data_IF_549099607191
#
_entry.id   IF_549099607191
#
_cell.length_a   1.000
_cell.length_b   1.000
_cell.length_c   1.000
_cell.angle_alpha   90.00
_cell.angle_beta   90.00
_cell.angle_gamma   90.00
#
_symmetry.space_group_name_H-M   'P 1'
#
loop_
_entity.id
_entity.type
_entity.pdbx_description
1 polymer ?
#
# COMPACT_ATOMS: atom_id res chain seq x y z
N UNK A 1 -7.28 -4.63 -20.43
CA UNK A 1 -5.99 -4.56 -19.65
C UNK A 1 -6.18 -3.96 -18.51
N UNK A 2 -6.74 -4.72 -17.74
CA UNK A 2 -8.10 -4.19 -16.11
C UNK A 2 -6.39 -3.84 -15.37
N UNK A 3 -6.15 -2.38 -15.45
CA UNK A 3 -4.89 -2.20 -14.21
C UNK A 3 -5.86 -1.13 -13.51
N UNK A 4 -6.42 -2.10 -12.37
CA UNK A 4 -7.32 -1.52 -11.26
C UNK A 4 -6.47 -0.49 -10.68
N UNK A 5 -6.75 0.43 -10.32
CA UNK A 5 -6.58 1.48 -10.10
C UNK A 5 -4.83 2.07 -9.43
N UNK A 6 -4.48 2.99 -10.19
CA UNK A 6 -3.34 3.69 -9.64
C UNK A 6 -4.07 5.08 -8.59
N UNK A 7 -3.67 4.37 -7.34
CA UNK A 7 -4.01 5.47 -6.56
C UNK A 7 -2.73 6.12 -5.40
N UNK A 8 -2.62 7.26 -5.39
CA UNK A 8 -1.69 7.68 -5.03
C UNK A 8 -1.51 7.77 -3.21
N UNK A 9 -0.43 7.58 -3.22
CA UNK A 9 0.27 7.55 -1.40
C UNK A 9 -0.12 9.20 -0.90
N UNK A 10 -1.27 9.64 -0.53
CA UNK A 10 -1.08 11.22 0.24
C UNK A 10 -0.81 11.12 1.52
N UNK A 11 -1.02 9.64 2.24
CA UNK A 11 -0.17 9.66 3.83
C UNK A 11 0.36 8.20 4.07
N UNK A 12 1.21 8.46 5.36
CA UNK A 12 1.14 7.01 5.63
C UNK A 12 1.90 7.69 7.26
N UNK A 13 1.39 6.27 7.84
CA UNK A 13 1.59 6.36 9.27
C UNK A 13 1.25 4.91 10.22
N UNK A 14 1.61 4.62 11.30
CA UNK A 14 1.48 3.52 12.22
C UNK A 14 0.28 3.40 13.11
N UNK A 15 -0.33 2.45 12.98
CA UNK A 15 -1.53 2.10 13.66
C UNK A 15 -1.07 1.78 15.30
N UNK A 16 -0.99 2.64 16.15
CA UNK A 16 -0.34 2.09 17.54
C UNK A 16 -1.26 1.13 18.43
N UNK A 17 -2.88 1.21 17.69
CA UNK A 17 -3.65 0.19 18.75
C UNK A 17 -3.39 -0.95 18.13
N UNK A 18 -2.82 -1.35 16.78
CA UNK A 18 -2.21 -1.85 15.95
C UNK A 18 -0.89 -2.64 15.71
N UNK A 19 -0.45 -2.92 17.24
CA UNK A 19 0.97 -3.45 17.19
C UNK A 19 2.14 -2.44 16.76
N UNK A 20 1.40 -0.97 16.25
CA UNK A 20 2.44 -0.24 15.45
C UNK A 20 2.61 -0.63 13.67
N UNK A 21 1.34 -1.56 13.62
CA UNK A 21 1.07 -1.72 12.24
C UNK A 21 1.20 -0.81 10.89
N UNK A 22 2.22 -0.59 10.12
CA UNK A 22 1.84 0.52 9.01
C UNK A 22 0.90 0.48 8.21
N UNK A 23 0.45 1.76 8.01
CA UNK A 23 -0.36 1.86 7.23
C UNK A 23 -0.42 2.99 6.26
N UNK A 24 -0.99 3.16 5.03
CA UNK A 24 -1.09 4.04 4.26
C UNK A 24 -2.50 4.82 3.43
N UNK A 25 -2.20 6.23 3.42
CA UNK A 25 -3.35 6.71 3.26
C UNK A 25 -3.50 7.58 1.58
N UNK A 26 -4.28 6.48 0.45
CA UNK A 26 -4.90 6.61 -0.78
C UNK A 26 -5.65 7.94 -1.47
N UNK A 27 -5.17 8.35 -2.00
CA UNK A 27 -5.72 9.11 -2.76
C UNK A 27 -7.53 9.60 -2.92
N UNK A 28 -7.77 7.82 -3.01
CA UNK A 28 -9.71 7.92 -2.48
C UNK A 28 -9.60 7.75 -1.38
N UNK A 29 -9.01 8.16 -0.34
CA UNK A 29 -9.56 8.32 0.92
C UNK A 29 -9.39 6.34 1.72
N UNK A 30 -9.08 6.02 0.95
CA UNK A 30 -9.04 4.17 1.39
C UNK A 30 -7.77 4.52 2.20
N UNK A 31 -7.69 3.96 3.74
CA UNK A 31 -6.54 3.52 4.32
C UNK A 31 -6.28 1.90 4.14
N UNK A 32 -5.17 1.31 3.49
CA UNK A 32 -4.49 0.00 3.60
C UNK A 32 -3.39 -0.20 4.47
N UNK A 33 -3.37 -1.13 5.14
CA UNK A 33 -2.27 -1.91 5.91
C UNK A 33 -1.21 -2.03 5.27
N UNK A 34 0.06 -2.32 5.13
CA UNK A 34 1.31 -2.33 4.50
C UNK A 34 2.31 -3.43 5.19
N UNK A 35 3.22 -4.43 5.07
CA UNK A 35 4.07 -5.01 5.77
C UNK A 35 4.77 -3.94 6.04
N UNK A 36 5.87 -3.96 6.92
CA UNK A 36 6.85 -2.85 7.42
C UNK A 36 8.32 -3.23 6.24
N UNK A 37 8.82 -4.14 5.52
CA UNK A 37 9.48 -3.97 4.09
C UNK A 37 8.77 -2.92 3.31
N UNK A 38 8.04 -2.79 3.48
CA UNK A 38 7.06 -1.90 2.35
C UNK A 38 7.08 -0.33 3.13
N UNK A 39 6.96 -0.09 4.15
CA UNK A 39 7.38 0.99 4.61
C UNK A 39 8.49 2.00 4.54
N UNK A 40 9.75 1.36 4.33
CA UNK A 40 10.59 2.02 4.87
C UNK A 40 11.19 2.62 3.02
N UNK A 41 10.40 1.93 1.93
CA UNK A 41 10.30 1.99 0.68
C UNK A 41 9.60 3.33 0.30
N UNK A 42 8.22 3.26 0.59
CA UNK A 42 7.49 4.18 0.43
C UNK A 42 7.54 5.56 0.67
N UNK A 43 6.91 6.33 -0.44
CA UNK A 43 6.82 7.81 -0.16
C UNK A 43 5.75 8.71 -0.22
N UNK A 44 5.14 10.06 0.20
CA UNK A 44 3.91 10.68 -0.32
C UNK A 44 4.49 10.89 -1.54
N UNK A 45 3.35 10.51 -2.51
CA UNK A 45 3.03 10.83 -4.31
C UNK A 45 3.82 9.54 -4.90
N UNK A 46 4.40 8.53 -4.42
CA UNK A 46 4.26 7.19 -4.53
C UNK A 46 2.98 7.18 -5.36
N UNK A 47 2.35 5.85 -6.30
CA UNK A 47 1.78 4.91 -6.65
C UNK A 47 1.77 3.79 -6.19
N UNK A 48 0.36 3.13 -6.07
CA UNK A 48 0.30 2.04 -5.79
C UNK A 48 -0.93 1.77 -6.60
N UNK A 49 -0.16 0.06 -7.16
CA UNK A 49 -1.34 -0.99 -8.19
C UNK A 49 -1.35 -2.30 -7.47
N UNK A 50 -2.75 -2.64 -7.36
CA UNK A 50 -2.31 -4.15 -7.33
C UNK A 50 -3.65 -4.67 -8.86
N UNK A 51 -3.15 -5.64 -9.34
CA UNK A 51 -4.25 -6.42 -10.27
C UNK A 51 -4.82 -7.53 -9.37
N UNK A 52 -6.33 -7.36 -10.14
CA UNK A 52 -7.22 -8.09 -9.58
C UNK A 52 -7.27 -9.70 -9.77
N UNK A 53 -7.15 -10.60 -8.46
CA UNK A 53 -6.59 -11.78 -8.62
C UNK A 53 -5.44 -11.71 -8.05
N UNK A 54 -4.46 -10.80 -8.55
CA UNK A 54 -3.02 -10.72 -7.60
C UNK A 54 -2.74 -10.84 -6.00
N UNK A 55 -1.98 -11.40 -5.72
CA UNK A 55 -1.38 -11.51 -4.53
C UNK A 55 0.03 -10.46 -3.86
N UNK A 56 -0.34 -9.67 -4.96
CA UNK A 56 1.21 -8.19 -4.61
C UNK A 56 0.90 -7.17 -5.11
N UNK A 57 1.19 -6.64 -4.13
CA UNK A 57 0.65 -4.65 -4.63
C UNK A 57 2.37 -4.53 -5.61
N UNK A 58 2.16 -3.76 -6.51
CA UNK A 58 3.42 -2.79 -6.55
C UNK A 58 3.85 -1.33 -6.50
N UNK A 59 4.62 -1.03 -6.09
CA UNK A 59 4.71 0.71 -5.83
C UNK A 59 5.39 1.36 -6.70
N UNK A 60 5.04 2.29 -7.52
CA UNK A 60 5.63 2.81 -8.61
C UNK A 60 6.34 4.63 -8.36
N UNK A 61 7.14 4.69 -8.36
CA UNK A 61 8.04 6.00 -8.27
C UNK A 61 8.27 7.04 -9.78
N UNK A 62 7.48 7.74 -10.38
CA UNK A 62 6.85 7.63 -11.24
C UNK A 62 6.37 7.21 -12.19
N UNK A 63 6.74 6.62 -13.66
CA UNK A 63 6.68 5.70 -14.41
C UNK A 63 7.09 3.72 -14.26
N UNK A 64 8.01 4.30 -12.94
CA UNK A 64 8.87 2.62 -12.76
C UNK A 64 8.17 1.95 -11.56
N UNK A 65 8.46 0.58 -11.06
CA UNK A 65 8.11 0.11 -10.27
C UNK A 65 9.69 0.25 -9.43
N UNK A 66 9.39 0.83 -8.21
CA UNK A 66 10.28 0.65 -7.11
C UNK A 66 10.40 -0.55 -6.33
N UNK A 67 9.24 -0.80 -6.17
CA UNK A 67 8.91 -2.22 -5.42
C UNK A 67 7.74 -3.25 -5.70
N UNK A 68 7.81 -4.12 -4.87
CA UNK A 68 6.86 -5.17 -5.11
C UNK A 68 6.73 -6.23 -3.24
N UNK A 69 5.45 -6.19 -2.68
CA UNK A 69 5.27 -7.59 -1.90
C UNK A 69 4.11 -7.78 -1.67
N UNK A 70 3.46 -8.55 -0.95
CA UNK A 70 2.36 -9.79 -0.53
C UNK A 70 1.84 -8.87 -0.07
N UNK A 71 0.18 -8.94 -0.65
CA UNK A 71 -0.50 -8.30 -0.21
C UNK A 71 -1.25 -9.00 1.03
N UNK A 72 -0.75 -8.57 1.78
CA UNK A 72 -1.06 -9.23 3.69
C UNK A 72 -2.69 -8.26 3.74
N UNK A 73 -3.75 -8.84 3.80
CA UNK A 73 -5.12 -8.48 4.28
C UNK A 73 -4.97 -8.70 5.65
N UNK A 74 -4.63 -7.50 6.15
CA UNK A 74 -4.23 -7.72 8.25
C UNK A 74 -6.18 -7.74 8.78
N UNK A 75 -6.85 -8.62 8.50
CA UNK A 75 -8.09 -8.51 9.49
C UNK A 75 -7.82 -8.35 10.47
N UNK A 76 -8.81 -7.18 11.03
CA UNK A 76 -8.66 -7.33 12.46
C UNK A 76 -9.58 -8.15 13.17
N UNK A 77 -8.61 -9.00 14.03
CA UNK A 77 -9.41 -9.89 15.10
C UNK A 77 -10.18 -9.09 16.21
N UNK A 78 -11.49 -9.38 15.66
CA UNK A 78 -12.31 -8.76 17.00
C UNK A 78 -12.25 -9.96 18.47
#
# INVERSE_FOLDING_TARGET
MDYSVFDRIIGKGKDKSNRDIPYIVLSNKKQEYISSNLWDCIEKGDSISKKEGEQYYYIFRGNKVIKYDLYISYKKLE
#
